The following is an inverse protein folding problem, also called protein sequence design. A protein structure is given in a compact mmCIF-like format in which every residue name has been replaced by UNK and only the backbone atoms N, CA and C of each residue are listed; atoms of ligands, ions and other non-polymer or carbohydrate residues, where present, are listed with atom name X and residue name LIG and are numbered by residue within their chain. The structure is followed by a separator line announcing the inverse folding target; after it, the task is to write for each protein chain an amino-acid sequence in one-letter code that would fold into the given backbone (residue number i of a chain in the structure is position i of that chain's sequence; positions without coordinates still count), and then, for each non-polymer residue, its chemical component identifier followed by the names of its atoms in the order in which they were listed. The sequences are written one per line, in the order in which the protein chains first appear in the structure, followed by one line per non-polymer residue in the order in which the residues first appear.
data_IF_215864133969
#
_entry.id   IF_215864133969
#
_cell.length_a   1.000
_cell.length_b   1.000
_cell.length_c   1.000
_cell.angle_alpha   90.00
_cell.angle_beta   90.00
_cell.angle_gamma   90.00
#
_symmetry.space_group_name_H-M   'P 1'
#
loop_
_entity.id
_entity.type
_entity.pdbx_description
1 polymer ?
#
# COMPACT_ATOMS: atom_id res chain seq x y z
N UNK A 1 -27.88 -41.86 1.71
CA UNK A 1 -26.41 -40.79 2.43
C UNK A 1 -25.77 -41.37 3.39
N UNK A 2 -24.43 -41.50 3.09
CA UNK A 2 -23.61 -42.16 3.86
C UNK A 2 -23.02 -41.16 4.31
N UNK A 3 -23.08 -41.64 5.91
CA UNK A 3 -22.52 -41.09 6.87
C UNK A 3 -20.67 -40.27 6.89
N UNK A 4 -20.75 -39.16 7.61
CA UNK A 4 -19.89 -38.57 7.38
C UNK A 4 -18.26 -39.27 8.04
N UNK A 5 -19.09 -40.30 8.93
CA UNK A 5 -18.23 -40.92 9.98
C UNK A 5 -17.99 -42.25 9.39
N UNK A 6 -18.38 -42.53 8.24
CA UNK A 6 -18.39 -44.11 7.73
C UNK A 6 -16.84 -43.73 6.70
N UNK A 7 -17.30 -42.20 5.97
CA UNK A 7 -16.06 -41.71 4.79
C UNK A 7 -14.91 -41.81 5.26
N UNK A 8 -14.87 -41.28 6.85
CA UNK A 8 -13.26 -40.92 7.17
C UNK A 8 -12.82 -42.39 8.10
N UNK A 9 -13.44 -42.87 8.24
CA UNK A 9 -12.71 -45.01 8.29
C UNK A 9 -12.10 -45.25 6.73
N UNK A 10 -12.73 -44.92 6.06
CA UNK A 10 -12.46 -45.35 4.53
C UNK A 10 -11.29 -44.73 3.63
N UNK A 11 -10.61 -43.72 4.73
CA UNK A 11 -10.04 -42.11 3.71
C UNK A 11 -9.58 -41.73 5.11
N UNK A 12 -7.96 -42.50 5.42
CA UNK A 12 -7.58 -41.75 5.99
C UNK A 12 -6.66 -40.64 6.05
N UNK A 13 -6.78 -39.40 6.84
CA UNK A 13 -6.05 -37.93 6.39
C UNK A 13 -4.56 -38.46 6.47
N UNK A 14 -3.65 -38.60 5.93
CA UNK A 14 -2.32 -38.70 6.03
C UNK A 14 -1.51 -36.87 6.13
N UNK A 15 -1.24 -36.61 7.66
CA UNK A 15 -0.62 -35.81 7.80
C UNK A 15 1.11 -35.90 7.43
N UNK A 16 1.50 -34.96 6.98
CA UNK A 16 2.95 -34.87 6.62
C UNK A 16 3.55 -34.90 7.88
N UNK A 17 4.66 -35.37 7.77
CA UNK A 17 5.65 -35.50 8.91
C UNK A 17 6.15 -34.68 8.97
N UNK A 18 6.57 -33.88 10.52
CA UNK A 18 7.69 -32.74 10.74
C UNK A 18 8.77 -33.88 10.91
N UNK A 19 9.69 -33.70 9.76
CA UNK A 19 10.98 -34.40 9.81
C UNK A 19 11.81 -33.39 10.81
N UNK A 20 12.49 -33.52 11.93
CA UNK A 20 13.48 -33.12 12.41
C UNK A 20 14.82 -32.71 11.72
N UNK A 21 15.54 -31.31 11.78
CA UNK A 21 17.04 -31.52 11.49
C UNK A 21 18.62 -32.11 11.88
N UNK A 22 18.66 -32.58 11.35
CA UNK A 22 20.02 -33.03 11.55
C UNK A 22 21.13 -32.58 11.57
N UNK A 23 22.31 -32.10 12.22
CA UNK A 23 23.65 -31.36 12.24
C UNK A 23 24.65 -32.15 11.23
N UNK A 24 25.76 -30.86 10.91
CA UNK A 24 26.75 -30.53 10.93
C UNK A 24 27.44 -31.57 9.12
N UNK A 25 28.24 -30.06 8.71
CA UNK A 25 29.55 -30.23 8.27
C UNK A 25 30.22 -30.76 7.18
N UNK A 26 31.19 -30.68 6.73
CA UNK A 26 32.59 -29.45 6.86
C UNK A 26 32.50 -28.90 5.45
N UNK A 27 33.47 -27.36 5.75
CA UNK A 27 34.08 -26.56 4.95
C UNK A 27 35.32 -26.63 4.05
N UNK A 28 35.04 -25.47 3.04
CA UNK A 28 36.75 -25.70 2.23
C UNK A 28 36.57 -24.59 1.49
N UNK A 29 36.88 -23.18 2.13
CA UNK A 29 38.50 -23.11 1.43
C UNK A 29 38.16 -22.28 0.14
N UNK A 30 38.82 -21.19 0.16
CA UNK A 30 39.67 -19.89 0.65
C UNK A 30 39.73 -18.47 -0.61
N UNK A 31 40.35 -17.48 -0.19
CA UNK A 31 41.43 -16.42 -0.24
C UNK A 31 39.95 -15.17 -0.63
N UNK A 32 39.92 -14.39 -0.08
CA UNK A 32 41.33 -13.51 0.85
C UNK A 32 41.46 -12.23 -0.18
N UNK A 33 41.67 -11.10 0.73
CA UNK A 33 42.30 -9.79 -0.15
C UNK A 33 41.63 -8.49 1.22
N UNK A 34 42.87 -8.32 2.31
CA UNK A 34 42.42 -7.69 3.28
C UNK A 34 43.38 -6.19 2.91
N UNK A 35 42.58 -5.55 3.50
CA UNK A 35 43.29 -4.10 4.12
C UNK A 35 42.47 -2.76 4.22
N UNK A 36 41.64 -2.79 5.70
CA UNK A 36 42.82 -2.02 6.57
C UNK A 36 42.73 -0.96 6.73
N UNK A 37 42.22 0.07 7.98
CA UNK A 37 42.46 1.26 8.82
C UNK A 37 41.52 2.39 7.91
N UNK A 38 40.43 3.19 8.42
CA UNK A 38 41.02 3.53 9.58
C UNK A 38 40.55 5.28 9.57
N UNK A 39 39.31 5.38 10.12
CA UNK A 39 39.14 6.47 11.10
C UNK A 39 39.37 8.16 10.67
N UNK A 40 37.91 8.80 11.36
CA UNK A 40 37.83 9.98 11.72
C UNK A 40 38.16 11.96 11.37
N UNK A 41 37.48 12.32 11.81
CA UNK A 41 37.37 14.02 12.14
C UNK A 41 37.32 14.82 11.31
N UNK A 42 36.59 15.56 11.15
CA UNK A 42 36.13 16.42 10.81
C UNK A 42 36.97 17.69 10.13
N UNK A 43 36.53 19.06 10.46
CA UNK A 43 36.37 20.44 10.20
C UNK A 43 36.90 21.11 8.60
N UNK A 44 35.66 21.92 8.31
CA UNK A 44 35.81 23.40 7.45
C UNK A 44 36.91 23.62 6.03
N UNK A 45 36.03 24.56 5.96
CA UNK A 45 36.39 25.21 4.96
C UNK A 45 37.20 25.59 3.88
N UNK A 46 36.74 26.17 2.92
CA UNK A 46 37.39 26.98 1.58
C UNK A 46 38.36 25.96 0.88
N UNK A 47 38.25 26.15 -0.76
CA UNK A 47 39.33 26.37 -1.27
C UNK A 47 38.90 26.06 -3.11
N UNK A 48 37.83 26.71 -4.00
CA UNK A 48 38.24 26.77 -4.82
C UNK A 48 39.46 26.03 -5.75
N UNK A 49 39.59 25.02 -6.81
CA UNK A 49 40.60 24.51 -7.56
C UNK A 49 39.38 23.90 -8.93
N UNK A 50 39.94 24.03 -10.09
CA UNK A 50 39.47 23.69 -11.27
C UNK A 50 39.79 22.11 -11.37
N UNK A 51 38.97 21.41 -12.22
CA UNK A 51 39.14 20.42 -12.31
C UNK A 51 38.19 19.87 -13.72
N UNK A 52 39.63 19.41 -14.24
CA UNK A 52 39.19 19.67 -15.88
C UNK A 52 37.88 18.51 -16.08
N UNK A 53 36.86 18.94 -16.70
CA UNK A 53 35.83 18.57 -17.41
C UNK A 53 36.61 16.87 -18.28
N UNK A 54 35.94 15.76 -18.08
CA UNK A 54 36.88 14.51 -18.88
C UNK A 54 35.15 13.92 -19.06
N UNK A 55 34.86 13.76 -20.37
CA UNK A 55 34.16 12.42 -21.28
C UNK A 55 32.65 12.12 -20.21
N UNK A 56 31.84 12.98 -21.45
CA UNK A 56 30.27 12.35 -21.41
C UNK A 56 30.72 10.61 -21.63
N UNK A 57 30.52 10.31 -21.57
CA UNK A 57 30.05 8.67 -21.49
C UNK A 57 28.45 8.55 -22.04
N UNK A 58 28.06 8.56 -23.08
CA UNK A 58 27.14 8.31 -23.32
C UNK A 58 26.26 7.09 -23.65
N UNK A 59 25.34 6.80 -22.67
CA UNK A 59 24.93 5.21 -22.55
C UNK A 59 23.48 4.94 -24.20
N UNK A 60 23.70 4.60 -24.51
CA UNK A 60 22.66 3.97 -25.76
C UNK A 60 21.33 3.94 -24.88
N UNK A 61 20.60 4.83 -25.56
CA UNK A 61 18.67 5.09 -25.60
C UNK A 61 18.66 3.42 -25.90
N UNK A 62 17.89 2.30 -25.10
CA UNK A 62 17.59 1.62 -25.20
C UNK A 62 15.87 1.77 -26.21
N UNK A 63 15.70 1.77 -27.17
CA UNK A 63 14.08 1.65 -27.64
C UNK A 63 13.48 0.77 -27.83
N UNK A 64 12.55 0.48 -26.86
CA UNK A 64 11.59 -0.71 -26.94
C UNK A 64 11.33 -0.53 -28.46
N UNK A 65 11.56 -2.37 -28.82
CA UNK A 65 11.09 -2.68 -30.10
C UNK A 65 9.35 -3.23 -29.98
N UNK A 66 8.71 -2.18 -30.90
CA UNK A 66 7.08 -2.67 -31.09
C UNK A 66 7.11 -3.95 -31.74
N UNK A 67 6.62 -4.86 -31.07
CA UNK A 67 6.25 -6.06 -31.38
C UNK A 67 5.43 -6.81 -30.46
N UNK A 68 4.00 -6.87 -30.91
CA UNK A 68 2.80 -7.52 -29.43
C UNK A 68 1.55 -6.83 -29.75
N UNK A 69 0.30 -7.43 -30.43
CA UNK A 69 -0.69 -7.80 -30.26
C UNK A 69 -1.80 -6.37 -29.76
N UNK A 70 -2.19 -5.55 -30.82
CA UNK A 70 -3.01 -4.66 -30.03
C UNK A 70 -3.45 -3.22 -30.66
N UNK A 71 -2.72 -2.65 -32.21
CA UNK A 71 -3.23 -1.94 -32.60
C UNK A 71 -3.56 -1.50 -34.21
N UNK A 72 -4.74 -2.21 -34.11
CA UNK A 72 -5.73 -2.11 -35.69
C UNK A 72 -6.97 -1.65 -35.09
N UNK A 73 -7.01 0.17 -34.84
CA UNK A 73 -7.66 0.57 -35.53
C UNK A 73 -7.92 2.11 -35.09
N UNK A 74 -6.97 2.55 -35.76
CA UNK A 74 -7.37 4.33 -35.89
C UNK A 74 -7.59 4.69 -37.07
N UNK A 75 -8.91 3.90 -37.36
CA UNK A 75 -9.99 4.63 -38.35
C UNK A 75 -10.98 4.37 -38.02
N UNK A 76 -11.50 4.85 -36.47
CA UNK A 76 -12.91 5.07 -35.94
C UNK A 76 -13.11 6.20 -36.26
N UNK A 77 -13.84 6.36 -37.77
CA UNK A 77 -14.76 7.45 -37.76
C UNK A 77 -15.58 8.25 -36.93
N UNK A 78 -15.15 9.55 -36.83
CA UNK A 78 -16.30 10.96 -36.42
C UNK A 78 -17.46 10.39 -36.48
N UNK A 79 -17.79 9.79 -34.68
CA UNK A 79 -18.65 10.46 -33.65
C UNK A 79 -18.79 10.23 -32.96
N UNK A 80 -18.06 11.98 -32.12
CA UNK A 80 -18.48 12.28 -31.02
C UNK A 80 -19.65 11.73 -30.58
N UNK A 81 -19.97 10.84 -30.14
CA UNK A 81 -21.44 10.45 -29.34
C UNK A 81 -21.22 11.68 -28.26
N UNK A 82 -22.79 12.59 -28.39
CA UNK A 82 -23.20 13.05 -27.62
C UNK A 82 -22.93 13.91 -26.16
N UNK A 83 -21.87 14.51 -26.04
CA UNK A 83 -20.98 14.69 -24.88
C UNK A 83 -22.06 14.63 -23.76
N UNK A 84 -23.29 14.69 -24.14
CA UNK A 84 -24.06 14.94 -22.80
C UNK A 84 -25.29 13.53 -22.87
N UNK A 85 -24.63 12.44 -23.86
CA UNK A 85 -25.45 11.38 -24.01
C UNK A 85 -25.57 10.76 -22.56
N UNK A 86 -26.25 10.15 -22.07
CA UNK A 86 -26.56 9.67 -20.75
C UNK A 86 -26.25 8.35 -20.90
N UNK A 87 -27.06 7.78 -21.72
CA UNK A 87 -26.20 6.03 -22.44
C UNK A 87 -24.98 5.80 -22.76
N UNK A 88 -23.89 6.76 -23.42
CA UNK A 88 -23.16 6.74 -23.30
C UNK A 88 -21.79 7.03 -22.16
N UNK A 89 -22.97 8.10 -21.24
CA UNK A 89 -21.74 7.94 -20.00
C UNK A 89 -22.53 6.58 -18.84
N UNK A 90 -23.04 6.28 -19.04
CA UNK A 90 -23.46 4.93 -18.46
C UNK A 90 -23.08 3.73 -19.11
N UNK A 91 -22.64 3.78 -20.39
CA UNK A 91 -22.10 2.42 -20.71
C UNK A 91 -20.07 2.83 -19.98
N UNK A 92 -19.99 3.53 -20.26
CA UNK A 92 -18.56 4.09 -19.67
C UNK A 92 -18.66 3.55 -18.25
N UNK A 93 -19.35 3.94 -17.60
CA UNK A 93 -19.05 3.96 -16.16
C UNK A 93 -19.78 2.08 -15.69
N UNK A 94 -20.32 1.64 -15.79
CA UNK A 94 -20.75 0.22 -15.95
C UNK A 94 -19.57 -0.45 -16.84
N UNK A 95 -18.72 -0.16 -17.54
CA UNK A 95 -17.33 -0.56 -18.11
C UNK A 95 -16.07 -0.46 -17.25
N UNK A 96 -16.18 0.80 -17.01
CA UNK A 96 -15.48 1.81 -15.80
C UNK A 96 -15.65 -0.11 -14.27
N UNK A 97 -16.78 -0.11 -14.07
CA UNK A 97 -16.96 -0.95 -12.49
C UNK A 97 -17.07 -2.24 -12.56
N UNK A 98 -16.67 -2.90 -13.72
CA UNK A 98 -16.91 -4.04 -14.18
C UNK A 98 -15.24 -4.24 -14.16
N UNK A 99 -14.30 -3.41 -14.22
CA UNK A 99 -13.15 -3.83 -14.26
C UNK A 99 -12.48 -3.32 -12.95
N UNK A 100 -13.01 -2.54 -12.24
CA UNK A 100 -12.75 -2.41 -10.41
C UNK A 100 -13.91 -1.68 -9.67
N UNK A 101 -13.85 -1.90 -8.55
CA UNK A 101 -14.98 -1.06 -7.49
C UNK A 101 -14.40 0.28 -7.79
N UNK A 102 -14.98 1.29 -7.36
CA UNK A 102 -14.92 2.71 -7.27
C UNK A 102 -15.88 3.27 -6.51
N UNK A 103 -15.31 4.10 -5.62
CA UNK A 103 -16.32 5.27 -5.09
C UNK A 103 -17.20 6.27 -5.76
N UNK A 104 -18.46 6.87 -5.48
CA UNK A 104 -18.90 7.93 -6.45
C UNK A 104 -17.82 8.80 -6.76
N UNK A 105 -17.06 9.28 -6.44
CA UNK A 105 -16.43 10.36 -6.99
C UNK A 105 -14.90 10.29 -7.83
N UNK A 106 -14.15 9.29 -7.57
CA UNK A 106 -13.80 8.46 -8.09
C UNK A 106 -14.20 8.34 -9.75
N UNK A 107 -15.46 7.81 -9.66
CA UNK A 107 -16.21 7.51 -10.96
C UNK A 107 -16.53 8.65 -11.42
N UNK A 108 -16.86 9.60 -10.53
CA UNK A 108 -17.34 10.82 -11.26
C UNK A 108 -16.07 12.16 -11.64
N UNK A 109 -14.26 11.98 -11.41
CA UNK A 109 -13.34 12.23 -11.85
C UNK A 109 -13.25 11.59 -13.46
N UNK A 110 -13.22 10.08 -12.97
CA UNK A 110 -12.99 9.01 -14.91
C UNK A 110 -13.74 9.61 -15.70
N UNK A 111 -15.52 9.92 -15.44
CA UNK A 111 -15.87 10.36 -16.39
C UNK A 111 -16.25 11.69 -16.95
N UNK A 112 -15.90 12.38 -16.01
CA UNK A 112 -15.18 14.23 -16.38
C UNK A 112 -14.25 13.97 -17.10
N UNK A 113 -12.83 13.01 -16.95
CA UNK A 113 -12.01 12.89 -17.80
C UNK A 113 -12.04 12.55 -19.06
N UNK A 114 -13.39 12.11 -19.44
CA UNK A 114 -13.97 10.82 -21.09
C UNK A 114 -14.26 12.02 -21.89
N UNK A 115 -15.01 13.30 -20.80
CA UNK A 115 -15.77 14.45 -21.33
C UNK A 115 -16.69 14.99 -21.19
N UNK A 116 -17.83 13.83 -20.06
CA UNK A 116 -19.03 13.69 -19.74
C UNK A 116 -19.18 14.86 -18.99
N UNK A 117 -20.17 15.50 -18.96
CA UNK A 117 -20.82 17.16 -18.56
C UNK A 117 -21.38 16.54 -17.16
N UNK A 118 -20.96 17.25 -16.08
CA UNK A 118 -21.34 17.64 -14.41
C UNK A 118 -22.67 16.90 -14.18
N UNK A 119 -23.86 17.01 -14.85
CA UNK A 119 -25.16 17.00 -14.78
C UNK A 119 -25.26 15.37 -15.20
N UNK A 120 -25.08 14.97 -16.44
CA UNK A 120 -25.12 13.72 -16.89
C UNK A 120 -24.61 12.71 -15.86
N UNK A 121 -23.27 13.34 -15.32
CA UNK A 121 -22.45 12.24 -14.12
C UNK A 121 -23.22 12.27 -13.57
N UNK A 122 -23.64 13.22 -12.41
CA UNK A 122 -24.59 13.28 -11.29
C UNK A 122 -25.71 12.47 -11.63
N UNK A 123 -26.78 12.60 -12.63
CA UNK A 123 -27.38 11.43 -12.90
C UNK A 123 -27.62 10.09 -13.12
N UNK A 124 -26.30 9.72 -14.35
CA UNK A 124 -25.41 8.33 -13.94
C UNK A 124 -25.51 8.05 -12.78
N UNK A 125 -24.17 8.72 -11.92
CA UNK A 125 -24.00 8.28 -10.25
C UNK A 125 -25.70 7.68 -9.67
N UNK A 126 -26.38 8.72 -9.60
CA UNK A 126 -27.47 8.57 -9.11
C UNK A 126 -28.41 7.19 -9.05
N UNK A 127 -28.51 7.54 -10.87
CA UNK A 127 -28.90 5.84 -10.52
C UNK A 127 -27.96 4.48 -10.38
N UNK A 128 -26.85 4.90 -10.87
CA UNK A 128 -26.17 3.39 -10.40
C UNK A 128 -26.48 3.37 -8.59
N UNK A 129 -26.24 4.11 -8.32
CA UNK A 129 -26.39 4.27 -6.64
C UNK A 129 -27.65 3.10 -5.92
N UNK A 130 -28.78 4.42 -6.73
CA UNK A 130 -30.27 3.36 -6.97
C UNK A 130 -30.35 2.01 -7.10
N UNK A 131 -29.26 1.51 -7.72
CA UNK A 131 -28.92 -0.18 -8.30
C UNK A 131 -28.48 -0.28 -7.19
N UNK A 132 -27.61 0.11 -6.22
CA UNK A 132 -27.20 -1.00 -5.18
C UNK A 132 -25.67 -1.28 -6.55
N UNK A 133 -25.71 -0.28 -7.54
CA UNK A 133 -24.19 -0.70 -8.36
C UNK A 133 -23.10 0.19 -7.91
N UNK A 134 -23.33 1.10 -6.52
CA UNK A 134 -22.60 2.04 -6.43
C UNK A 134 -23.21 1.78 -4.86
N UNK A 135 -22.04 1.82 -4.07
CA UNK A 135 -22.11 1.81 -2.41
C UNK A 135 -20.83 2.70 -2.06
N UNK A 136 -20.75 3.88 -1.43
CA UNK A 136 -19.62 4.29 -0.79
C UNK A 136 -19.65 3.97 0.20
N UNK A 137 -20.25 3.71 1.05
CA UNK A 137 -20.13 2.82 2.43
C UNK A 137 -19.10 1.57 2.61
N UNK A 138 -20.09 0.88 2.07
CA UNK A 138 -18.94 -0.29 1.99
C UNK A 138 -17.94 -0.38 0.30
N UNK A 139 -17.77 0.54 -0.12
CA UNK A 139 -15.88 0.97 -0.60
C UNK A 139 -15.40 1.63 0.32
N UNK A 140 -15.92 2.63 1.44
CA UNK A 140 -14.90 3.16 2.50
C UNK A 140 -14.62 2.10 3.61
N UNK A 141 -15.61 0.74 3.94
CA UNK A 141 -15.09 -0.32 4.75
C UNK A 141 -14.30 -1.21 3.80
N UNK A 142 -14.36 -1.16 3.21
CA UNK A 142 -13.14 -2.16 2.01
C UNK A 142 -11.97 -1.63 2.03
N UNK A 143 -11.80 -0.40 2.10
CA UNK A 143 -10.61 0.77 1.66
C UNK A 143 -9.99 0.89 3.27
N UNK A 144 -11.00 0.96 3.89
CA UNK A 144 -10.85 0.95 5.24
C UNK A 144 -9.70 0.22 5.90
N UNK A 145 -10.20 -1.63 5.59
CA UNK A 145 -9.38 -2.75 6.01
C UNK A 145 -8.36 -2.72 5.15
N UNK A 146 -7.87 -2.33 4.07
CA UNK A 146 -6.58 -2.40 2.84
C UNK A 146 -5.47 -1.14 3.86
N UNK A 147 -6.34 0.07 4.14
CA UNK A 147 -5.70 0.45 5.26
C UNK A 147 -5.04 0.42 6.32
N UNK A 148 -5.77 -0.54 7.16
CA UNK A 148 -4.87 -1.11 8.69
C UNK A 148 -4.32 -2.59 7.95
N UNK A 149 -4.38 -3.08 6.82
CA UNK A 149 -3.84 -4.43 6.36
C UNK A 149 -2.61 -3.16 6.32
N UNK A 150 -2.31 -2.48 5.50
CA UNK A 150 -0.97 -1.14 5.36
C UNK A 150 -0.47 -0.72 6.58
N UNK A 151 -0.60 -1.19 7.72
CA UNK A 151 -0.99 -0.63 8.70
C UNK A 151 -0.30 1.54 9.07
N UNK A 152 -1.39 1.59 8.25
CA UNK A 152 -2.09 2.88 8.27
C UNK A 152 -2.64 3.46 9.97
N UNK A 153 -2.48 5.02 10.14
CA UNK A 153 -3.62 5.23 11.16
C UNK A 153 -4.92 6.02 11.09
N UNK A 154 -5.36 6.30 11.73
CA UNK A 154 -6.63 7.59 11.63
C UNK A 154 -6.66 8.15 10.46
N UNK A 155 -5.14 9.26 10.64
CA UNK A 155 -5.64 10.14 9.56
C UNK A 155 -4.81 9.95 7.93
N UNK A 156 -3.75 8.51 8.39
CA UNK A 156 -3.58 7.76 6.56
C UNK A 156 -5.08 7.24 6.16
N UNK A 157 -5.64 6.66 7.15
CA UNK A 157 -6.77 5.90 6.28
C UNK A 157 -7.78 7.18 6.07
N UNK A 158 -8.15 8.44 6.15
CA UNK A 158 -8.70 9.56 6.22
C UNK A 158 -8.58 10.03 5.05
N UNK A 159 -7.50 10.20 4.80
CA UNK A 159 -6.39 10.99 3.78
C UNK A 159 -6.45 9.91 2.52
N UNK A 160 -6.82 9.10 2.62
CA UNK A 160 -6.96 7.74 1.42
C UNK A 160 -8.40 8.18 1.38
N UNK A 161 -9.16 7.81 2.26
CA UNK A 161 -10.61 8.68 1.83
C UNK A 161 -10.98 9.00 0.62
N UNK A 162 -10.26 10.76 1.26
CA UNK A 162 -10.54 11.58 0.76
C UNK A 162 -9.81 11.59 -0.77
N UNK A 163 -8.44 11.47 -1.31
CA UNK A 163 -8.29 10.84 -2.20
C UNK A 163 -8.92 9.82 -3.21
N UNK A 164 -9.74 9.55 -2.47
CA UNK A 164 -11.00 7.99 -3.32
C UNK A 164 -12.12 9.37 -3.38
N UNK A 165 -12.41 10.62 -2.90
CA UNK A 165 -13.04 11.12 -3.82
C UNK A 165 -14.17 10.94 -3.25
N UNK A 166 -14.34 9.99 -1.60
CA UNK A 166 -15.64 9.53 -0.52
C UNK A 166 -16.03 10.62 0.08
N UNK A 167 -17.19 10.73 0.18
CA UNK A 167 -17.31 12.01 0.76
C UNK A 167 -16.99 12.34 2.32
N UNK A 168 -16.95 13.52 2.95
CA UNK A 168 -16.60 13.73 4.17
C UNK A 168 -16.73 13.37 5.34
N UNK A 169 -18.06 13.82 5.45
CA UNK A 169 -19.20 12.55 6.54
C UNK A 169 -19.62 11.52 7.09
N UNK A 170 -19.34 10.65 5.26
CA UNK A 170 -19.15 8.72 5.89
C UNK A 170 -17.94 8.76 6.13
N UNK A 171 -17.03 9.21 5.04
CA UNK A 171 -15.29 9.26 5.64
C UNK A 171 -15.58 9.19 7.17
N UNK A 172 -15.40 10.04 8.05
CA UNK A 172 -15.86 10.36 9.34
C UNK A 172 -16.21 9.01 10.07
N UNK A 173 -17.82 8.85 9.54
CA UNK A 173 -18.41 8.29 10.56
C UNK A 173 -17.64 7.00 10.49
N UNK A 174 -16.94 6.43 9.37
CA UNK A 174 -16.20 4.60 9.01
C UNK A 174 -15.16 4.86 9.94
N UNK A 175 -14.37 6.17 10.40
CA UNK A 175 -13.25 6.11 10.69
C UNK A 175 -13.53 6.08 12.15
N UNK A 176 -14.43 6.74 12.41
CA UNK A 176 -14.91 6.97 14.28
C UNK A 176 -15.51 5.55 14.92
N UNK A 177 -16.02 4.82 13.95
CA UNK A 177 -16.18 3.47 14.70
C UNK A 177 -15.13 2.57 14.68
N UNK A 178 -14.53 2.88 13.76
CA UNK A 178 -12.95 2.16 13.64
C UNK A 178 -11.90 2.41 14.68
N UNK A 179 -12.13 3.29 15.14
CA UNK A 179 -11.26 3.99 16.37
C UNK A 179 -11.96 3.61 17.72
N UNK A 180 -13.10 3.49 17.49
CA UNK A 180 -14.03 2.89 18.95
C UNK A 180 -14.26 1.57 18.53
N UNK A 181 -13.83 0.37 17.62
CA UNK A 181 -13.25 -0.84 17.81
C UNK A 181 -12.11 -1.08 18.14
N UNK A 182 -10.87 0.14 18.39
CA UNK A 182 -9.63 0.05 18.63
C UNK A 182 -8.70 -0.60 17.14
N UNK A 183 -9.53 -0.95 16.18
CA UNK A 183 -8.43 -1.04 15.28
C UNK A 183 -7.51 -0.23 14.51
N UNK A 184 -7.50 1.02 15.06
CA UNK A 184 -5.93 1.96 14.79
C UNK A 184 -5.01 1.85 15.89
N UNK A 185 -5.39 1.47 17.44
CA UNK A 185 -4.63 0.81 18.07
C UNK A 185 -3.88 -0.13 18.18
N UNK A 186 -4.56 -1.21 17.19
CA UNK A 186 -4.26 -2.54 17.27
C UNK A 186 -3.09 -2.36 15.79
N UNK A 187 -3.13 -1.36 14.64
CA UNK A 187 -2.82 -1.06 13.60
C UNK A 187 -1.19 -0.64 14.51
N UNK A 188 -1.52 0.41 15.12
CA UNK A 188 -0.15 1.04 15.48
C UNK A 188 0.67 -0.22 16.32
N UNK A 189 0.07 -0.78 17.15
CA UNK A 189 0.94 -1.97 17.50
C UNK A 189 1.93 -2.99 16.61
N UNK A 190 1.11 -3.68 15.33
CA UNK A 190 1.38 -4.08 14.28
C UNK A 190 2.68 -3.28 13.92
N UNK A 191 2.44 -1.74 13.45
CA UNK A 191 3.51 -1.11 13.18
C UNK A 191 4.60 -1.09 13.76
N UNK A 192 4.44 -0.96 14.92
CA UNK A 192 5.58 -1.30 15.88
C UNK A 192 6.02 -2.67 15.92
N UNK A 193 5.57 -3.25 16.45
CA UNK A 193 5.99 -4.69 16.18
C UNK A 193 6.81 -5.44 15.03
N UNK A 194 6.28 -4.47 13.91
CA UNK A 194 7.69 -4.93 12.52
C UNK A 194 8.75 -4.08 12.68
N UNK A 195 8.37 -2.94 13.02
CA UNK A 195 9.40 -2.19 13.55
C UNK A 195 10.44 -2.21 14.34
N UNK A 196 10.20 -2.87 15.64
CA UNK A 196 11.17 -3.27 17.04
C UNK A 196 11.73 -4.76 16.03
N UNK A 197 10.89 -5.18 15.00
CA UNK A 197 11.88 -7.13 14.71
C UNK A 197 12.97 -6.11 13.36
N UNK A 198 12.60 -5.00 12.77
CA UNK A 198 13.88 -4.67 11.64
C UNK A 198 14.78 -3.84 12.06
N UNK A 199 14.43 -3.12 13.41
CA UNK A 199 15.98 -2.44 14.33
C UNK A 199 16.38 -3.29 15.48
N UNK A 200 16.13 -4.24 15.72
CA UNK A 200 16.62 -5.66 16.22
C UNK A 200 18.28 -4.97 16.18
N UNK A 201 18.96 -4.90 17.67
CA UNK A 201 20.76 -3.91 17.61
C UNK A 201 20.88 -2.99 17.61
N UNK A 202 20.04 -2.20 16.84
CA UNK A 202 19.94 -0.63 17.09
C UNK A 202 20.11 -0.40 18.57
N UNK A 203 20.86 0.70 18.53
CA UNK A 203 20.50 1.66 19.42
C UNK A 203 19.18 2.38 20.00
N UNK A 204 18.41 2.41 21.66
CA UNK A 204 16.79 2.66 21.41
C UNK A 204 16.31 4.00 20.96
N UNK A 205 17.39 5.20 21.07
CA UNK A 205 16.85 6.21 20.07
C UNK A 205 16.68 6.47 19.01
N UNK A 206 17.32 5.11 17.96
CA UNK A 206 17.53 5.06 16.73
C UNK A 206 16.15 4.11 16.51
N UNK A 207 15.88 3.25 16.87
CA UNK A 207 14.64 2.51 16.98
C UNK A 207 13.82 3.32 17.03
N UNK A 208 13.30 4.28 18.03
CA UNK A 208 12.35 5.20 18.60
C UNK A 208 11.56 6.13 16.93
N UNK A 209 13.16 7.04 16.65
CA UNK A 209 13.30 7.57 15.59
C UNK A 209 12.74 6.91 14.31
N UNK A 210 12.95 5.59 14.41
CA UNK A 210 12.58 4.64 12.43
C UNK A 210 11.11 4.78 12.96
N UNK A 211 10.57 4.39 13.98
CA UNK A 211 9.15 4.04 14.18
C UNK A 211 8.28 5.67 14.37
N UNK A 212 8.94 6.53 14.72
CA UNK A 212 8.20 8.34 14.05
C UNK A 212 8.26 8.07 13.27
N UNK A 213 9.14 7.84 12.43
CA UNK A 213 9.11 8.10 10.95
C UNK A 213 8.25 7.82 9.60
N UNK A 214 8.03 6.48 10.28
CA UNK A 214 6.86 5.46 10.01
C UNK A 214 5.29 5.75 10.24
N UNK A 215 5.65 5.88 11.51
CA UNK A 215 3.92 6.13 11.94
C UNK A 215 3.60 7.84 11.34
N UNK A 216 4.42 8.69 11.58
CA UNK A 216 4.03 9.71 10.97
C UNK A 216 3.35 9.54 9.04
N UNK A 217 4.48 9.17 8.12
CA UNK A 217 3.85 9.14 7.31
C UNK A 217 2.46 8.66 7.20
N UNK A 218 2.78 7.32 8.07
CA UNK A 218 1.15 6.36 8.15
C UNK A 218 0.34 7.58 8.42
N UNK A 219 -0.21 8.55 9.01
CA UNK A 219 -1.08 9.09 10.03
C UNK A 219 -0.91 8.96 10.77
N UNK A 220 -0.17 7.69 11.92
CA UNK A 220 -0.67 7.73 13.27
C UNK A 220 -0.77 8.63 14.58
N UNK A 221 -1.72 8.56 15.39
CA UNK A 221 -1.42 9.91 16.39
C UNK A 221 -0.32 9.90 17.31
N UNK A 222 0.29 10.77 17.23
CA UNK A 222 1.56 10.78 18.03
C UNK A 222 1.69 10.29 19.26
N UNK A 223 0.99 10.80 20.55
CA UNK A 223 0.49 10.32 21.49
C UNK A 223 0.42 8.59 21.63
N UNK A 224 -0.31 8.17 20.29
CA UNK A 224 -0.29 6.32 20.88
C UNK A 224 1.01 5.97 19.96
N UNK A 225 2.01 6.74 18.93
CA UNK A 225 3.26 6.43 18.87
C UNK A 225 4.18 6.19 19.95
N UNK A 226 3.82 6.94 21.05
CA UNK A 226 4.55 7.30 22.16
C UNK A 226 4.36 6.00 23.05
N UNK A 227 3.39 5.99 23.23
CA UNK A 227 3.03 4.31 24.34
C UNK A 227 3.31 2.96 23.49
N UNK A 228 3.41 3.44 22.25
CA UNK A 228 3.49 1.96 21.61
C UNK A 228 5.49 1.89 21.58
N UNK A 229 5.73 2.77 21.31
CA UNK A 229 7.74 2.88 21.26
C UNK A 229 8.01 2.60 23.18
N UNK A 230 7.14 2.82 24.00
CA UNK A 230 7.80 2.57 25.45
C UNK A 230 7.33 1.26 25.49
N UNK A 231 6.20 0.56 25.11
CA UNK A 231 5.95 -0.52 25.43
C UNK A 231 6.76 -1.83 24.31
N UNK A 232 7.54 -1.63 23.30
CA UNK A 232 8.15 -2.46 22.31
C UNK A 232 9.61 -2.43 22.03
N UNK A 233 9.79 -1.29 22.45
CA UNK A 233 11.01 -0.36 22.52
C UNK A 233 11.78 -0.07 23.48
N UNK A 234 10.94 -0.24 24.78
CA UNK A 234 12.04 -0.06 25.97
C UNK A 234 12.80 -0.94 26.05
N UNK A 235 14.18 -0.74 26.58
CA UNK A 235 15.19 -1.44 26.50
C UNK A 235 14.96 -2.95 27.43
N UNK A 236 15.48 -3.98 27.32
CA UNK A 236 15.79 -5.20 28.06
C UNK A 236 17.06 -5.12 28.84
N UNK A 237 17.43 -3.81 29.05
CA UNK A 237 18.96 -3.19 29.19
C UNK A 237 18.52 -3.19 30.93
N UNK A 238 17.91 -4.01 31.90
CA UNK A 238 18.05 -3.56 33.38
C UNK A 238 18.75 -5.19 33.78
N UNK A 239 19.60 -5.92 33.20
CA UNK A 239 20.53 -6.83 33.60
C UNK A 239 21.28 -6.61 34.50
N UNK A 240 20.86 -5.88 35.70
CA UNK A 240 22.24 -7.04 36.94
C UNK A 240 23.63 -6.48 37.11
#
# INVERSE_FOLDING_TARGET
MISAEDFLKSNPIRLPETGEPEPGAPAQDGDGDSSDQGNRIDSQERGRTRFKRKGRRAYPVHQPKAGGFGASDMAAKEVRPDADSVDACREAALTLLDASARSSGTLAQRLSNKGFTGPTIEQVITRLTQLGLLDDRRYAQDLLRSCLHRTMGERGALNEMTRKGLDRSLSEDVIARAAEEGLFVDSAYELGRKVAKRTEGLAPDVRRRRLWGAGSRKGHNPSLLIQVANDLLADSDTDV
#
